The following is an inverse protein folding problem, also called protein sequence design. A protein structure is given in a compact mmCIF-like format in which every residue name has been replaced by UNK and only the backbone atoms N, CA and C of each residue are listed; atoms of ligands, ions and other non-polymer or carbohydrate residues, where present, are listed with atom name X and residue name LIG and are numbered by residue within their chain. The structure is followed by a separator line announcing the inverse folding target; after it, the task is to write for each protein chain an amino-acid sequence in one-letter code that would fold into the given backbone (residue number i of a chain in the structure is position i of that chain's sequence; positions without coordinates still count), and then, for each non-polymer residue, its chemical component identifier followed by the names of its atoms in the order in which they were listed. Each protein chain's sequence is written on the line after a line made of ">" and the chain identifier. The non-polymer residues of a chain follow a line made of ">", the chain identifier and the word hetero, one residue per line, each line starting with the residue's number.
data_IF_523470272803
#
_entry.id   IF_523470272803
#
_cell.length_a   1.000
_cell.length_b   1.000
_cell.length_c   1.000
_cell.angle_alpha   90.00
_cell.angle_beta   90.00
_cell.angle_gamma   90.00
#
_symmetry.space_group_name_H-M   'P 1'
#
loop_
_entity.id
_entity.type
_entity.pdbx_description
1 polymer ?
#
# COMPACT_ATOMS: atom_id res chain seq x y z
N UNK A 1 -52.58 7.27 27.72
CA UNK A 1 -51.60 7.11 28.30
C UNK A 1 -50.39 6.07 28.46
N UNK A 2 -49.66 6.21 27.54
CA UNK A 2 -47.98 5.38 27.79
C UNK A 2 -47.63 5.09 26.18
N UNK A 3 -46.74 6.34 26.04
CA UNK A 3 -46.16 6.04 24.86
C UNK A 3 -44.64 6.63 25.04
N UNK A 4 -44.92 6.94 26.44
CA UNK A 4 -42.99 7.57 26.85
C UNK A 4 -41.81 6.47 27.22
N UNK A 5 -42.33 4.94 27.11
CA UNK A 5 -41.09 3.91 27.92
C UNK A 5 -40.72 3.28 26.98
N UNK A 6 -40.58 3.17 25.86
CA UNK A 6 -40.21 2.10 24.90
C UNK A 6 -39.15 3.02 23.92
N UNK A 7 -39.14 4.78 24.13
CA UNK A 7 -38.11 5.46 23.45
C UNK A 7 -36.55 5.50 24.56
N UNK A 8 -36.93 5.82 25.73
CA UNK A 8 -35.58 5.13 26.32
C UNK A 8 -34.77 4.34 26.52
N UNK A 9 -35.51 2.81 25.77
CA UNK A 9 -34.63 1.51 26.31
C UNK A 9 -33.83 1.37 24.79
N UNK A 10 -34.30 2.25 23.63
CA UNK A 10 -33.74 1.51 22.36
C UNK A 10 -32.19 2.80 22.63
N UNK A 11 -32.51 3.94 23.28
CA UNK A 11 -30.98 4.86 23.08
C UNK A 11 -29.97 3.97 23.95
N UNK A 12 -30.34 3.33 25.48
CA UNK A 12 -29.30 3.05 26.04
C UNK A 12 -28.69 1.27 25.49
N UNK A 13 -29.67 0.61 24.12
CA UNK A 13 -28.84 -0.14 23.84
C UNK A 13 -27.96 -0.50 22.24
N UNK A 14 -27.32 0.76 22.31
CA UNK A 14 -26.58 1.51 21.34
C UNK A 14 -25.36 1.61 21.78
N UNK A 15 -25.29 2.63 22.86
CA UNK A 15 -24.22 2.87 23.49
C UNK A 15 -23.33 2.09 23.75
N UNK A 16 -23.60 0.66 24.13
CA UNK A 16 -22.06 -0.15 24.00
C UNK A 16 -21.22 -0.89 22.48
N UNK A 17 -21.96 -0.55 21.33
CA UNK A 17 -21.46 -1.04 19.98
C UNK A 17 -20.47 -0.08 19.75
N UNK A 18 -20.59 1.38 19.72
CA UNK A 18 -19.39 2.25 19.37
C UNK A 18 -17.91 2.16 20.13
N UNK A 19 -18.09 1.79 21.05
CA UNK A 19 -17.07 1.57 22.11
C UNK A 19 -16.18 0.38 22.18
N UNK A 20 -16.72 -0.50 20.85
CA UNK A 20 -16.07 -1.85 20.30
C UNK A 20 -15.11 -1.54 19.49
N UNK A 21 -14.87 -0.07 18.28
CA UNK A 21 -14.65 -0.03 17.36
C UNK A 21 -13.06 0.71 17.78
N UNK A 22 -12.92 1.10 18.71
CA UNK A 22 -11.24 1.87 19.10
C UNK A 22 -10.30 0.76 20.12
N UNK A 23 -10.89 -0.25 20.15
CA UNK A 23 -9.95 -1.14 21.21
C UNK A 23 -9.33 -1.99 20.07
N UNK A 24 -9.59 -2.31 18.44
CA UNK A 24 -9.09 -3.34 18.24
C UNK A 24 -7.66 -3.33 17.83
N UNK A 25 -6.39 -2.67 17.13
CA UNK A 25 -5.17 -1.87 17.45
C UNK A 25 -5.00 -2.36 18.63
N UNK A 26 -5.03 -1.94 19.92
CA UNK A 26 -4.41 -1.85 21.01
C UNK A 26 -4.13 -3.68 21.48
N UNK A 27 -5.42 -4.18 21.39
CA UNK A 27 -5.98 -5.53 21.67
C UNK A 27 -5.11 -6.51 20.32
N UNK A 28 -4.89 -6.10 18.97
CA UNK A 28 -3.71 -6.92 18.24
C UNK A 28 -2.48 -7.19 18.88
N UNK A 29 -1.90 -5.67 18.98
CA UNK A 29 -0.60 -5.83 19.82
C UNK A 29 -0.53 -6.46 20.71
N UNK A 30 -1.45 -6.44 21.86
CA UNK A 30 -1.07 -7.29 23.17
C UNK A 30 -1.45 -8.44 22.78
N UNK A 31 -2.30 -9.01 21.76
CA UNK A 31 -2.14 -10.18 21.62
C UNK A 31 -0.91 -10.69 20.87
N UNK A 32 -0.64 -10.23 19.92
CA UNK A 32 0.46 -10.67 19.25
C UNK A 32 2.08 -10.44 19.91
N UNK A 33 2.33 -9.47 21.07
CA UNK A 33 3.26 -9.90 22.17
C UNK A 33 3.03 -10.30 22.93
N UNK A 34 2.18 -11.20 23.29
CA UNK A 34 1.50 -12.88 24.10
C UNK A 34 2.20 -13.31 23.65
N UNK A 35 2.46 -13.53 21.95
CA UNK A 35 2.53 -14.42 20.97
C UNK A 35 4.66 -14.55 21.10
N UNK A 36 5.18 -13.29 21.20
CA UNK A 36 6.45 -13.17 21.22
C UNK A 36 7.00 -12.37 19.99
N UNK A 37 5.74 -11.38 19.16
CA UNK A 37 6.81 -10.81 18.19
C UNK A 37 6.41 -9.22 18.32
N UNK A 38 7.31 -8.61 18.50
CA UNK A 38 7.57 -7.40 18.57
C UNK A 38 7.26 -6.52 17.49
N UNK A 39 6.57 -5.58 17.84
CA UNK A 39 6.13 -4.37 16.90
C UNK A 39 7.24 -3.92 15.91
N UNK A 40 8.67 -4.26 16.07
CA UNK A 40 9.53 -3.80 14.72
C UNK A 40 9.31 -5.35 13.97
N UNK A 41 9.07 -6.42 14.91
CA UNK A 41 8.88 -7.86 13.50
C UNK A 41 7.68 -7.75 12.79
N UNK A 42 6.62 -6.73 13.35
CA UNK A 42 5.26 -6.74 12.81
C UNK A 42 5.98 -5.47 11.68
N UNK A 43 6.50 -4.76 11.75
CA UNK A 43 6.99 -3.70 11.23
C UNK A 43 7.54 -4.10 10.04
N UNK A 44 8.29 -4.97 10.08
CA UNK A 44 9.61 -5.50 8.90
C UNK A 44 8.80 -6.60 7.97
N UNK A 45 7.95 -7.46 8.88
CA UNK A 45 7.24 -8.46 7.92
C UNK A 45 6.13 -7.31 6.72
N UNK A 46 5.18 -6.23 7.76
CA UNK A 46 4.16 -5.28 6.61
C UNK A 46 5.16 -4.60 5.30
N UNK A 47 6.45 -3.96 6.20
CA UNK A 47 6.94 -3.97 4.57
C UNK A 47 7.76 -4.74 3.55
N UNK A 48 8.03 -5.37 4.29
CA UNK A 48 8.20 -7.08 3.32
C UNK A 48 7.04 -7.22 2.45
N UNK A 49 5.61 -7.22 2.90
CA UNK A 49 4.78 -7.84 2.53
C UNK A 49 4.35 -6.48 1.11
N UNK A 50 4.39 -5.74 1.61
CA UNK A 50 4.63 -4.09 0.63
C UNK A 50 5.13 -3.82 -0.43
N UNK A 51 6.54 -4.56 -0.14
CA UNK A 51 7.37 -4.90 -1.28
C UNK A 51 6.78 -5.60 -2.56
N UNK A 52 6.25 -6.81 -1.83
CA UNK A 52 5.42 -8.31 -2.39
C UNK A 52 4.23 -7.46 -3.55
N UNK A 53 3.40 -6.54 -2.83
CA UNK A 53 2.24 -6.27 -3.66
C UNK A 53 2.64 -5.12 -4.16
N UNK A 54 3.80 -4.24 -3.75
CA UNK A 54 4.06 -3.41 -5.23
C UNK A 54 4.79 -4.23 -6.54
N UNK A 55 5.60 -5.08 -6.29
CA UNK A 55 6.20 -5.86 -7.14
C UNK A 55 5.30 -6.84 -7.85
N UNK A 56 3.70 -7.02 -7.41
CA UNK A 56 2.67 -7.45 -7.99
C UNK A 56 1.82 -6.42 -9.13
N UNK A 57 2.17 -5.34 -8.19
CA UNK A 57 1.18 -4.42 -8.94
C UNK A 57 1.66 -4.04 -10.14
N UNK A 58 3.49 -4.22 -9.94
CA UNK A 58 4.06 -3.61 -11.36
C UNK A 58 3.84 -4.17 -12.45
N UNK A 59 3.51 -5.75 -11.99
CA UNK A 59 3.17 -7.04 -13.39
C UNK A 59 1.92 -6.72 -13.97
N UNK A 60 1.25 -6.47 -12.71
CA UNK A 60 -0.63 -6.13 -13.47
C UNK A 60 -0.50 -4.89 -14.53
N UNK A 61 0.51 -4.01 -14.12
CA UNK A 61 0.17 -2.81 -14.97
C UNK A 61 1.09 -3.26 -16.31
N UNK A 62 2.12 -3.68 -16.39
CA UNK A 62 2.87 -4.43 -17.10
C UNK A 62 2.15 -4.94 -18.16
N UNK A 63 1.26 -6.10 -17.45
CA UNK A 63 0.28 -6.94 -18.49
C UNK A 63 -1.00 -6.26 -19.37
N UNK A 64 -1.46 -5.20 -18.19
CA UNK A 64 -2.64 -4.26 -18.72
C UNK A 64 -1.87 -3.64 -19.87
N UNK A 65 -0.29 -2.88 -19.97
CA UNK A 65 -0.26 -2.08 -21.23
C UNK A 65 0.29 -3.23 -22.34
N UNK A 66 0.69 -4.08 -22.09
CA UNK A 66 0.85 -5.45 -22.85
C UNK A 66 -0.50 -5.51 -23.72
N UNK A 67 -1.55 -5.99 -23.21
CA UNK A 67 -2.98 -6.22 -24.05
C UNK A 67 -3.41 -5.05 -24.23
N UNK A 68 -3.11 -3.51 -24.25
CA UNK A 68 -3.09 -2.91 -24.71
C UNK A 68 -2.87 -2.45 -25.88
N UNK A 69 -2.08 -3.34 -25.75
CA UNK A 69 -0.56 -2.70 -27.39
C UNK A 69 -0.72 -4.00 -27.98
N UNK A 70 -1.39 -5.22 -27.65
CA UNK A 70 -1.92 -6.38 -28.17
C UNK A 70 -3.14 -5.87 -29.22
N UNK A 71 -4.01 -5.20 -28.52
CA UNK A 71 -5.45 -4.80 -28.77
C UNK A 71 -5.03 -3.27 -29.97
N UNK A 72 -4.32 -2.56 -30.11
CA UNK A 72 -4.36 -1.22 -30.79
C UNK A 72 -3.15 -1.87 -32.16
N UNK A 73 -2.70 -3.02 -31.99
CA UNK A 73 -1.78 -3.66 -32.68
C UNK A 73 -2.52 -4.69 -33.22
N UNK A 74 -3.95 -4.73 -33.35
CA UNK A 74 -4.65 -6.05 -33.84
C UNK A 74 -4.75 -6.11 -35.20
N UNK A 75 -4.25 -7.62 -35.81
CA UNK A 75 -4.94 -7.86 -37.61
C UNK A 75 -5.21 -8.87 -37.41
N UNK A 76 -6.04 -9.62 -36.74
CA UNK A 76 -7.39 -10.34 -36.99
C UNK A 76 -7.26 -11.18 -35.74
N UNK A 77 -8.60 -11.78 -36.01
CA UNK A 77 -9.30 -12.36 -34.59
C UNK A 77 -10.05 -12.02 -33.92
N UNK A 78 -10.68 -12.49 -32.47
CA UNK A 78 -11.75 -11.99 -31.80
C UNK A 78 -10.91 -10.52 -31.33
N UNK A 79 -11.72 -9.66 -31.41
CA UNK A 79 -11.65 -7.99 -30.94
C UNK A 79 -12.59 -8.73 -29.12
N UNK A 80 -13.76 -8.88 -29.49
CA UNK A 80 -14.41 -9.32 -28.45
C UNK A 80 -13.16 -10.00 -26.93
N UNK A 81 -12.31 -11.11 -27.20
CA UNK A 81 -11.45 -11.57 -26.40
C UNK A 81 -10.74 -10.77 -26.20
N UNK A 82 -10.09 -10.11 -27.13
CA UNK A 82 -8.57 -9.14 -26.67
C UNK A 82 -9.30 -8.75 -25.61
N UNK A 83 -10.33 -7.40 -25.93
CA UNK A 83 -11.40 -6.68 -24.67
C UNK A 83 -11.33 -7.42 -23.95
N UNK A 84 -11.84 -8.70 -23.29
CA UNK A 84 -12.23 -9.27 -22.47
C UNK A 84 -10.62 -9.61 -21.45
N UNK A 85 -9.70 -9.86 -22.20
CA UNK A 85 -8.73 -10.12 -21.58
C UNK A 85 -7.57 -8.70 -21.14
N UNK A 86 -8.10 -7.65 -21.66
CA UNK A 86 -6.94 -6.11 -21.47
C UNK A 86 -8.26 -5.77 -20.27
N UNK A 87 -9.62 -5.89 -20.43
CA UNK A 87 -10.71 -5.55 -19.26
C UNK A 87 -10.21 -5.78 -17.72
N UNK A 88 -10.01 -7.74 -18.10
CA UNK A 88 -9.30 -8.17 -16.95
C UNK A 88 -8.06 -8.10 -16.28
N UNK A 89 -7.00 -7.86 -17.21
CA UNK A 89 -5.74 -7.24 -16.71
C UNK A 89 -5.91 -5.61 -16.09
N UNK A 90 -6.80 -4.82 -16.46
CA UNK A 90 -6.92 -3.79 -15.88
C UNK A 90 -7.90 -3.80 -14.74
N UNK A 91 -8.75 -4.32 -14.13
CA UNK A 91 -9.18 -4.80 -12.93
C UNK A 91 -8.27 -5.33 -12.22
N UNK A 92 -6.97 -6.19 -12.16
CA UNK A 92 -6.55 -6.66 -11.63
C UNK A 92 -5.07 -5.21 -11.18
N UNK A 93 -5.11 -4.75 -11.99
CA UNK A 93 -4.44 -3.53 -11.85
C UNK A 93 -4.87 -2.60 -10.84
N UNK A 94 -5.78 -2.20 -10.89
CA UNK A 94 -6.84 -1.32 -9.86
C UNK A 94 -7.09 -1.24 -8.44
N UNK A 95 -7.68 -2.92 -8.46
CA UNK A 95 -7.16 -3.57 -7.26
C UNK A 95 -6.14 -3.83 -6.11
N UNK A 96 -4.78 -3.66 -7.27
CA UNK A 96 -3.16 -3.62 -6.68
C UNK A 96 -2.95 -2.33 -6.09
N UNK A 97 -3.70 -1.63 -6.89
CA UNK A 97 -3.43 -0.20 -6.66
C UNK A 97 -4.49 0.00 -4.76
N UNK A 98 -5.52 -0.46 -4.88
CA UNK A 98 -5.87 -0.24 -3.56
C UNK A 98 -5.32 -1.22 -2.44
N UNK A 99 -4.81 -2.25 -2.71
CA UNK A 99 -3.86 -3.01 -2.04
C UNK A 99 -2.83 -1.83 -1.43
N UNK A 100 -2.26 -1.48 -2.27
CA UNK A 100 -1.24 -0.46 -2.01
C UNK A 100 -1.17 0.93 -1.16
N UNK A 101 -2.42 1.76 -1.44
CA UNK A 101 -3.20 2.32 -0.24
C UNK A 101 -3.15 1.89 0.89
N UNK A 102 -3.66 0.48 1.36
CA UNK A 102 -4.55 0.11 2.66
C UNK A 102 -2.60 -0.35 3.25
N UNK A 103 -1.74 -0.65 2.25
CA UNK A 103 -0.79 -1.23 2.79
C UNK A 103 0.36 0.45 3.79
N UNK A 104 0.41 1.09 2.70
CA UNK A 104 0.77 2.21 3.34
C UNK A 104 0.04 2.90 4.56
N UNK A 105 -1.29 2.75 4.79
CA UNK A 105 -2.08 3.11 6.17
C UNK A 105 -1.47 2.36 6.85
N UNK A 106 -1.27 0.55 6.72
CA UNK A 106 -1.13 0.01 7.87
C UNK A 106 0.55 -0.10 8.14
N UNK A 107 1.79 0.21 7.60
CA UNK A 107 2.75 0.41 7.59
C UNK A 107 2.64 1.99 8.77
N UNK A 108 2.37 2.95 8.35
CA UNK A 108 2.11 4.40 8.93
C UNK A 108 1.97 3.90 10.61
N UNK A 109 0.69 3.13 10.55
CA UNK A 109 0.20 3.05 11.45
C UNK A 109 1.03 2.26 12.65
N UNK A 110 2.02 0.97 12.24
CA UNK A 110 2.38 0.30 12.96
C UNK A 110 3.91 1.12 13.45
N UNK A 111 4.58 1.62 12.57
CA UNK A 111 5.64 2.35 12.72
C UNK A 111 5.57 3.53 13.59
N UNK A 112 4.22 4.27 13.40
CA UNK A 112 3.83 5.49 14.71
C UNK A 112 4.22 4.92 15.85
N UNK A 113 3.01 3.46 16.28
CA UNK A 113 3.03 2.61 17.47
C UNK A 113 4.24 2.26 18.01
N UNK A 114 4.88 1.99 16.91
CA UNK A 114 6.60 1.18 17.61
C UNK A 114 7.41 2.33 18.00
N UNK A 115 7.46 3.83 17.45
CA UNK A 115 8.64 4.85 17.87
C UNK A 115 8.05 5.37 19.27
N UNK A 116 6.89 6.03 19.09
CA UNK A 116 6.58 5.90 20.53
C UNK A 116 6.85 5.30 21.86
N UNK A 117 6.59 3.81 21.62
CA UNK A 117 7.02 3.10 22.45
C UNK A 117 9.06 3.07 22.76
N UNK A 118 9.41 2.99 21.64
CA UNK A 118 10.72 3.14 21.68
C UNK A 118 11.11 4.20 21.87
N UNK A 119 10.55 5.31 22.06
CA UNK A 119 10.53 7.10 22.66
C UNK A 119 10.33 7.02 24.31
N UNK A 120 9.37 6.46 24.63
CA UNK A 120 9.18 6.04 26.03
C UNK A 120 10.12 4.99 26.89
N UNK A 121 10.90 4.09 26.26
CA UNK A 121 11.81 3.15 26.25
C UNK A 121 13.02 4.26 26.98
N UNK A 122 13.39 4.85 25.86
CA UNK A 122 14.75 5.63 25.66
C UNK A 122 14.34 6.57 27.33
N UNK A 123 13.43 7.22 27.10
CA UNK A 123 13.30 8.26 27.85
C UNK A 123 13.28 7.81 29.59
N UNK A 124 13.31 6.47 29.83
CA UNK A 124 13.05 6.17 31.19
C UNK A 124 14.90 5.16 31.10
N UNK A 125 15.63 5.00 30.80
CA UNK A 125 17.32 4.67 30.48
C UNK A 125 17.72 5.79 31.05
N UNK A 126 18.73 4.91 32.47
CA UNK A 126 19.38 5.98 32.87
C UNK A 126 21.22 5.85 32.38
N UNK A 127 21.28 4.71 31.68
CA UNK A 127 22.37 4.93 31.18
C UNK A 127 22.57 5.67 29.87
N UNK A 128 23.62 6.81 30.46
CA UNK A 128 23.47 8.03 29.56
C UNK A 128 23.96 7.42 28.08
N UNK A 129 24.79 6.61 27.92
CA UNK A 129 25.39 6.64 26.76
C UNK A 129 24.90 5.36 25.61
N UNK A 130 23.96 4.79 26.57
CA UNK A 130 23.03 3.73 25.62
C UNK A 130 21.46 4.63 25.20
N UNK A 131 21.02 5.46 26.06
CA UNK A 131 20.48 6.35 26.38
C UNK A 131 20.44 7.20 24.79
N UNK A 132 21.95 7.41 24.57
CA UNK A 132 22.47 8.72 23.21
C UNK A 132 21.86 7.46 22.30
N UNK A 133 22.40 6.45 22.42
CA UNK A 133 22.61 5.60 21.41
C UNK A 133 21.06 5.06 20.90
N UNK A 134 20.66 4.93 21.60
CA UNK A 134 19.14 4.43 21.00
C UNK A 134 18.30 5.57 20.58
N UNK A 135 18.87 6.61 21.33
CA UNK A 135 18.12 7.61 20.29
C UNK A 135 18.79 8.18 18.84
N UNK A 136 19.48 8.31 18.92
CA UNK A 136 20.46 8.13 17.18
C UNK A 136 19.92 6.79 16.52
N UNK A 137 19.46 5.64 17.31
CA UNK A 137 19.02 4.71 15.84
C UNK A 137 17.25 5.09 15.74
N UNK A 138 16.76 5.11 16.65
CA UNK A 138 15.40 6.25 16.56
C UNK A 138 15.17 7.08 16.01
N UNK A 139 16.13 8.09 15.80
CA UNK A 139 16.29 9.01 14.91
C UNK A 139 16.44 8.61 13.04
N UNK A 140 17.16 7.53 12.88
CA UNK A 140 17.83 7.42 12.01
C UNK A 140 16.52 6.37 10.92
N UNK A 141 15.92 5.34 12.20
CA UNK A 141 14.91 4.56 11.51
C UNK A 141 13.61 5.48 10.92
N UNK A 142 13.09 6.41 12.03
CA UNK A 142 12.27 7.87 11.38
C UNK A 142 12.24 8.37 10.50
N UNK A 143 13.89 8.56 9.91
CA UNK A 143 14.15 9.09 8.49
C UNK A 143 13.69 8.67 7.63
N UNK A 144 14.57 6.58 7.23
CA UNK A 144 13.92 5.85 6.61
C UNK A 144 12.62 5.25 6.83
N UNK A 145 12.08 5.57 7.19
CA UNK A 145 10.30 5.21 7.56
C UNK A 145 9.52 6.09 6.79
N UNK A 146 10.00 7.15 6.88
CA UNK A 146 9.40 8.65 6.53
C UNK A 146 10.16 8.74 4.93
N UNK A 147 10.74 8.33 4.42
CA UNK A 147 11.39 8.61 2.85
C UNK A 147 10.82 6.94 2.52
N UNK A 148 10.62 5.98 3.23
CA UNK A 148 9.83 5.17 2.40
C UNK A 148 8.62 5.16 2.47
N UNK A 149 7.66 6.09 3.43
CA UNK A 149 6.19 6.07 3.08
C UNK A 149 5.90 7.01 1.78
N UNK A 150 6.72 8.28 2.00
CA UNK A 150 6.63 9.63 1.05
C UNK A 150 6.82 8.94 0.03
N UNK A 151 7.75 7.98 -0.93
CA UNK A 151 8.08 7.11 -1.71
C UNK A 151 6.73 6.24 -2.39
N UNK A 152 6.25 5.58 -1.45
CA UNK A 152 5.43 4.89 -1.77
C UNK A 152 3.91 5.57 -2.26
N UNK A 153 3.55 7.00 -1.24
CA UNK A 153 2.56 7.99 -1.83
C UNK A 153 2.53 8.59 -2.98
N UNK A 154 4.30 8.53 -3.00
CA UNK A 154 4.15 8.97 -4.52
C UNK A 154 4.41 8.17 -5.97
N UNK A 155 4.45 6.78 -5.29
CA UNK A 155 3.90 5.40 -6.30
C UNK A 155 2.20 5.56 -6.76
N UNK A 156 1.86 5.25 -5.24
CA UNK A 156 0.43 5.75 -5.21
C UNK A 156 -0.05 7.09 -6.24
N UNK A 157 0.50 7.93 -6.39
CA UNK A 157 -0.24 9.48 -7.19
C UNK A 157 0.40 9.35 -8.47
N UNK A 158 1.55 8.41 -8.90
CA UNK A 158 1.59 8.09 -10.53
C UNK A 158 0.72 6.69 -10.85
N UNK A 159 0.63 5.91 -10.29
CA UNK A 159 -0.61 4.91 -10.23
C UNK A 159 -2.15 5.25 -11.04
N UNK A 160 -2.27 6.67 -10.16
CA UNK A 160 -3.90 7.03 -10.41
C UNK A 160 -3.95 7.74 -11.94
N UNK A 161 -3.37 7.89 -12.32
CA UNK A 161 -3.43 8.74 -13.48
C UNK A 161 -3.28 7.41 -14.76
N UNK A 162 -2.87 6.74 -14.34
CA UNK A 162 -1.71 5.58 -15.12
C UNK A 162 -3.69 4.61 -15.56
N UNK A 163 -3.76 4.11 -14.25
CA UNK A 163 -4.89 3.75 -14.17
C UNK A 163 -5.89 4.40 -14.53
N UNK A 164 -6.34 5.36 -14.52
CA UNK A 164 -7.66 6.50 -15.39
C UNK A 164 -7.46 6.44 -16.82
N UNK A 165 -6.10 6.56 -17.07
CA UNK A 165 -6.24 6.25 -18.66
C UNK A 165 -6.15 5.20 -19.17
N UNK A 166 -6.10 3.78 -18.79
CA UNK A 166 -6.62 2.46 -18.89
C UNK A 166 -8.17 2.57 -18.65
N UNK A 167 -8.59 2.89 -17.84
CA UNK A 167 -9.74 3.06 -17.51
C UNK A 167 -10.92 3.71 -18.72
N UNK A 168 -10.58 4.57 -19.42
CA UNK A 168 -10.87 5.41 -20.50
C UNK A 168 -10.88 4.60 -21.94
N UNK A 169 -9.87 4.08 -21.87
CA UNK A 169 -9.73 3.13 -22.75
C UNK A 169 -10.22 2.01 -22.92
N UNK A 170 -10.39 1.44 -21.72
CA UNK A 170 -11.58 0.11 -21.82
C UNK A 170 -13.19 0.24 -21.49
N UNK A 171 -13.25 1.62 -21.10
CA UNK A 171 -14.79 2.46 -21.23
C UNK A 171 -15.20 2.51 -22.70
N UNK A 172 -14.15 3.02 -23.09
CA UNK A 172 -14.35 3.50 -24.29
C UNK A 172 -14.07 2.72 -25.54
N UNK A 173 -13.27 1.24 -25.40
CA UNK A 173 -13.76 0.14 -26.03
C UNK A 173 -14.91 -0.88 -25.88
N UNK A 174 -15.50 -1.03 -24.74
CA UNK A 174 -16.57 -1.14 -24.38
C UNK A 174 -17.87 -1.15 -25.34
N UNK A 175 -17.95 0.35 -25.59
CA UNK A 175 -18.47 0.75 -26.75
C UNK A 175 -18.31 1.09 -28.11
N UNK A 176 -17.36 0.77 -28.50
CA UNK A 176 -16.75 0.94 -29.88
C UNK A 176 -15.49 -0.04 -30.38
N UNK A 177 -15.74 -1.45 -29.96
CA UNK A 177 -15.07 -2.42 -30.64
C UNK A 177 -15.14 -2.58 -31.85
N UNK A 178 -14.68 -1.62 -33.13
CA UNK A 178 -13.81 -1.89 -33.97
C UNK A 178 -12.71 -1.41 -34.79
N UNK A 179 -12.32 -1.70 -36.02
CA UNK A 179 -11.32 -1.41 -36.54
C UNK A 179 -10.63 0.04 -36.22
N UNK A 180 -11.55 0.94 -36.38
CA UNK A 180 -11.73 1.85 -36.87
C UNK A 180 -11.43 2.36 -35.28
N UNK A 181 -12.11 2.34 -33.87
CA UNK A 181 -12.03 2.64 -33.00
C UNK A 181 -10.44 2.32 -32.25
N UNK A 182 -10.16 1.30 -32.83
CA UNK A 182 -9.00 0.71 -32.09
C UNK A 182 -7.31 1.09 -32.78
N UNK A 183 -7.89 1.60 -34.28
CA UNK A 183 -6.68 2.56 -35.19
C UNK A 183 -6.75 4.09 -34.58
N UNK A 184 -7.70 4.60 -33.62
CA UNK A 184 -7.43 5.89 -32.91
C UNK A 184 -7.04 5.77 -31.62
N UNK A 185 -6.71 4.81 -30.73
CA UNK A 185 -5.83 4.68 -29.90
C UNK A 185 -4.19 4.61 -30.40
N UNK A 186 -3.62 4.21 -30.75
CA UNK A 186 -2.18 4.03 -31.55
C UNK A 186 -1.10 5.34 -30.70
N UNK A 187 -1.89 6.65 -30.69
CA UNK A 187 -1.19 7.42 -29.95
C UNK A 187 -1.15 7.65 -28.60
N UNK A 188 -2.19 7.20 -28.25
CA UNK A 188 -2.56 7.34 -26.82
C UNK A 188 -1.81 6.13 -26.09
N UNK A 189 -1.57 5.11 -27.06
CA UNK A 189 -1.08 3.85 -26.29
C UNK A 189 0.61 4.03 -26.04
N UNK A 190 0.68 4.98 -27.13
CA UNK A 190 2.84 5.07 -26.44
C UNK A 190 2.65 6.23 -25.86
N UNK A 191 2.04 7.48 -25.64
CA UNK A 191 2.05 8.14 -24.18
C UNK A 191 1.56 7.46 -23.19
N UNK A 192 0.72 6.21 -22.89
CA UNK A 192 0.41 5.35 -22.00
C UNK A 192 1.61 4.58 -21.11
N UNK A 193 2.25 4.05 -22.53
CA UNK A 193 3.36 3.50 -22.07
C UNK A 193 4.56 4.48 -21.27
N UNK A 194 5.08 5.24 -21.90
CA UNK A 194 5.66 6.23 -21.36
C UNK A 194 5.23 6.71 -19.77
N UNK A 195 4.30 7.24 -19.77
CA UNK A 195 3.63 6.74 -18.52
C UNK A 195 3.56 5.94 -17.21
N UNK A 196 3.55 4.25 -17.83
CA UNK A 196 3.95 2.68 -17.60
C UNK A 196 5.48 2.92 -16.87
N UNK A 197 6.16 3.49 -18.06
CA UNK A 197 7.68 3.28 -17.94
C UNK A 197 8.11 4.44 -16.63
N UNK A 198 7.62 5.52 -16.50
CA UNK A 198 8.09 6.39 -15.41
C UNK A 198 7.36 5.53 -14.21
N UNK A 199 6.51 5.15 -14.15
CA UNK A 199 5.71 4.15 -12.87
C UNK A 199 6.52 3.08 -12.31
N UNK A 200 7.09 2.61 -13.44
CA UNK A 200 8.08 1.61 -13.34
C UNK A 200 8.91 1.58 -12.66
N UNK A 201 9.86 3.05 -12.78
CA UNK A 201 11.26 3.59 -12.46
C UNK A 201 10.86 3.97 -11.13
N UNK A 202 9.72 4.35 -10.55
CA UNK A 202 8.95 5.20 -8.95
C UNK A 202 8.67 4.00 -8.36
N UNK A 203 8.42 2.85 -8.98
CA UNK A 203 7.87 1.37 -7.63
C UNK A 203 9.08 1.29 -7.28
N UNK A 204 10.53 0.66 -8.57
CA UNK A 204 11.95 0.35 -7.90
C UNK A 204 12.10 0.81 -6.78
N UNK A 205 12.01 2.26 -7.43
CA UNK A 205 13.14 3.24 -6.23
C UNK A 205 12.19 3.11 -4.78
N UNK A 206 11.06 2.82 -5.02
CA UNK A 206 10.10 2.52 -3.52
C UNK A 206 10.72 1.17 -2.88
N UNK A 207 10.51 0.03 -3.94
CA UNK A 207 11.44 -1.46 -3.13
C UNK A 207 12.10 -1.35 -2.96
N UNK A 208 13.48 -0.11 -3.07
CA UNK A 208 14.47 -0.09 -2.74
C UNK A 208 14.73 0.77 -1.55
N UNK A 209 13.98 1.41 -1.31
CA UNK A 209 13.67 1.96 -0.04
C UNK A 209 13.12 1.07 1.09
N UNK A 210 12.52 0.59 0.57
CA UNK A 210 11.94 -0.24 2.03
C UNK A 210 13.31 -1.26 2.21
N UNK A 211 13.74 -2.07 1.46
CA UNK A 211 15.22 -2.77 1.95
C UNK A 211 15.83 -1.80 2.63
N UNK A 212 16.32 -0.40 2.08
CA UNK A 212 16.96 0.32 3.19
C UNK A 212 16.22 0.21 4.44
N UNK A 213 14.90 0.48 4.97
CA UNK A 213 14.11 0.36 6.19
C UNK A 213 14.40 -1.02 6.46
N UNK A 214 14.21 -2.14 5.87
CA UNK A 214 14.36 -3.43 6.73
C UNK A 214 15.41 -3.59 7.10
N UNK A 215 16.97 -3.46 6.50
CA UNK A 215 17.93 -3.35 7.20
C UNK A 215 18.11 -1.96 8.21
N UNK A 216 18.13 -1.07 8.30
CA UNK A 216 17.90 -0.09 9.61
C UNK A 216 17.51 -1.11 10.61
N UNK A 217 15.70 -1.22 10.38
CA UNK A 217 15.28 -2.30 11.67
C UNK A 217 16.00 -3.73 11.67
N UNK A 218 16.81 -4.07 10.93
CA UNK A 218 17.19 -5.22 11.61
C UNK A 218 18.90 -5.26 12.17
N UNK A 219 19.45 -4.07 11.95
CA UNK A 219 20.46 -3.85 12.19
C UNK A 219 20.23 -3.31 13.62
N UNK A 220 19.22 -2.48 14.16
CA UNK A 220 19.29 -2.29 15.28
C UNK A 220 18.72 -3.12 16.44
N UNK A 221 17.94 -4.49 16.10
CA UNK A 221 17.31 -5.42 16.92
C UNK A 221 18.67 -6.26 17.34
N UNK A 222 20.02 -6.05 16.26
CA UNK A 222 21.29 -7.27 16.83
C UNK A 222 21.75 -6.50 17.63
N UNK A 223 21.93 -5.10 17.54
CA UNK A 223 22.88 -4.30 18.28
C UNK A 223 22.29 -4.23 20.08
N UNK A 224 21.04 -4.57 20.21
CA UNK A 224 20.13 -4.92 21.35
C UNK A 224 20.36 -5.84 21.80
N UNK A 225 20.11 -6.98 21.34
CA UNK A 225 20.61 -8.50 21.50
C UNK A 225 22.12 -8.98 22.27
N UNK A 226 22.94 -8.10 21.78
CA UNK A 226 24.45 -8.23 22.17
C UNK A 226 24.62 -7.70 22.89
N UNK A 227 23.91 -7.27 23.98
CA UNK A 227 24.08 -6.01 25.07
C UNK A 227 23.05 -6.93 26.50
#
# INVERSE_FOLDING_TARGET
>A
MSSGTICRRIVLSLLPLVLLLTGCTRTYYKAMSTFGKEKRDILVSRVKDSKKDQQQAKEQIKSTMEKFQELTGFQGGSLEKNYKELNGQYEKAADSAKKLHDRIESIDQVSSDMFKEWQKEIDGMENRKLKQQSADMLRQSRLQEAGYIKSMRQTEARMTPVLKAFQDQVTFLKHNLNARAIGSLKGTSARISTDVDVLMTQMDGSMAQADALINSLNVADQEQKQK
#
